data_IF_396413111348
#
_entry.id   IF_396413111348
#
_cell.length_a   1.000
_cell.length_b   1.000
_cell.length_c   1.000
_cell.angle_alpha   90.00
_cell.angle_beta   90.00
_cell.angle_gamma   90.00
#
_symmetry.space_group_name_H-M   'P 1'
#
loop_
_entity.id
_entity.type
_entity.pdbx_description
1 polymer ?
#
# COMPACT_ATOMS: atom_id res chain seq x y z
N UNK A 1 -64.26 -30.19 -30.35
CA UNK A 1 -65.22 -30.05 -30.05
C UNK A 1 -65.42 -30.12 -28.39
N UNK A 2 -65.90 -28.85 -28.41
CA UNK A 2 -66.35 -28.62 -26.53
C UNK A 2 -67.23 -29.57 -25.98
N UNK A 3 -66.94 -30.02 -24.28
CA UNK A 3 -67.97 -30.04 -23.70
C UNK A 3 -66.92 -29.16 -21.87
N UNK A 4 -68.41 -29.26 -21.75
CA UNK A 4 -67.87 -28.02 -19.96
C UNK A 4 -68.08 -28.22 -19.24
N UNK A 5 -67.67 -27.91 -17.67
CA UNK A 5 -67.46 -28.04 -16.09
C UNK A 5 -68.88 -27.62 -15.79
N UNK A 6 -69.71 -27.27 -14.59
CA UNK A 6 -68.90 -27.65 -13.41
C UNK A 6 -69.64 -28.80 -12.64
N UNK A 7 -70.22 -28.57 -11.15
CA UNK A 7 -69.82 -28.12 -10.20
C UNK A 7 -69.91 -28.51 -8.42
N UNK A 8 -69.24 -28.18 -7.76
CA UNK A 8 -70.04 -27.98 -6.09
C UNK A 8 -69.74 -29.17 -4.91
N UNK A 9 -69.01 -29.09 -4.25
CA UNK A 9 -69.40 -30.01 -2.73
C UNK A 9 -68.25 -29.81 -1.83
N UNK A 10 -68.44 -28.65 -0.98
CA UNK A 10 -67.54 -28.86 0.58
C UNK A 10 -68.32 -28.53 1.50
N UNK A 11 -68.29 -29.16 2.71
CA UNK A 11 -67.53 -28.79 3.71
C UNK A 11 -66.70 -29.73 4.96
N UNK A 12 -65.93 -29.28 5.29
CA UNK A 12 -65.67 -29.45 6.98
C UNK A 12 -65.35 -30.97 7.88
N UNK A 13 -65.07 -31.62 8.30
CA UNK A 13 -64.01 -30.68 9.76
C UNK A 13 -63.21 -31.35 10.66
N UNK A 14 -62.60 -30.42 11.04
CA UNK A 14 -61.04 -30.38 11.70
C UNK A 14 -60.89 -31.87 12.91
N UNK A 15 -59.66 -32.13 13.16
CA UNK A 15 -59.22 -32.40 14.25
C UNK A 15 -57.33 -33.13 13.66
N UNK A 16 -56.88 -32.11 13.79
CA UNK A 16 -55.20 -32.03 14.84
C UNK A 16 -54.50 -33.66 14.90
N UNK A 17 -53.68 -34.09 15.17
CA UNK A 17 -52.40 -32.99 15.71
C UNK A 17 -50.92 -33.47 15.06
N UNK A 18 -49.63 -32.99 15.23
CA UNK A 18 -48.48 -33.47 15.05
C UNK A 18 -48.01 -33.77 13.81
N UNK A 19 -47.82 -33.25 13.05
CA UNK A 19 -46.88 -32.86 11.57
C UNK A 19 -45.69 -31.25 11.86
N UNK A 20 -46.41 -30.70 12.67
CA UNK A 20 -45.67 -28.86 11.83
C UNK A 20 -44.63 -28.42 12.43
N UNK A 21 -44.51 -29.11 13.85
CA UNK A 21 -43.08 -28.22 14.47
C UNK A 21 -41.94 -29.17 14.57
N UNK A 22 -41.81 -30.42 14.35
CA UNK A 22 -40.69 -31.06 13.94
C UNK A 22 -39.52 -30.51 12.71
N UNK A 23 -40.16 -30.13 11.31
CA UNK A 23 -39.42 -29.71 10.46
C UNK A 23 -38.92 -28.43 10.50
N UNK A 24 -39.20 -27.83 11.12
CA UNK A 24 -38.63 -26.35 11.12
C UNK A 24 -37.53 -26.27 12.25
N UNK A 25 -37.78 -26.93 13.50
CA UNK A 25 -36.43 -26.99 14.21
C UNK A 25 -35.41 -27.32 13.55
N UNK A 26 -35.46 -28.26 12.26
CA UNK A 26 -34.51 -29.08 11.90
C UNK A 26 -33.35 -28.17 10.90
N UNK A 27 -34.21 -27.31 10.70
CA UNK A 27 -33.87 -26.45 9.48
C UNK A 27 -32.91 -25.30 9.68
N UNK A 28 -33.55 -24.89 10.71
CA UNK A 28 -32.94 -23.82 11.70
C UNK A 28 -31.47 -24.15 12.29
N UNK A 29 -31.29 -25.43 12.63
CA UNK A 29 -29.65 -25.78 13.04
C UNK A 29 -29.06 -26.32 12.12
N UNK A 30 -29.43 -26.53 10.98
CA UNK A 30 -28.47 -27.01 10.28
C UNK A 30 -28.17 -25.47 9.41
N UNK A 31 -28.80 -24.53 9.31
CA UNK A 31 -28.33 -23.08 8.94
C UNK A 31 -27.26 -22.59 9.68
N UNK A 32 -26.99 -23.14 10.98
CA UNK A 32 -26.18 -22.52 11.74
C UNK A 32 -24.65 -23.23 11.85
N UNK A 33 -24.94 -24.18 11.62
CA UNK A 33 -23.67 -25.33 11.70
C UNK A 33 -22.52 -25.14 10.16
N UNK A 34 -22.88 -24.52 8.90
CA UNK A 34 -21.87 -24.19 7.57
C UNK A 34 -22.51 -22.79 7.87
N UNK A 35 -21.32 -21.94 8.85
CA UNK A 35 -20.50 -21.83 8.72
C UNK A 35 -19.12 -21.28 9.58
N UNK A 36 -18.43 -21.55 10.58
CA UNK A 36 -17.22 -21.53 11.61
C UNK A 36 -15.80 -21.80 10.42
N UNK A 37 -15.77 -22.32 9.78
CA UNK A 37 -14.70 -22.74 9.12
C UNK A 37 -13.93 -21.74 8.10
N UNK A 38 -14.33 -20.84 6.86
CA UNK A 38 -14.29 -20.12 6.22
C UNK A 38 -13.47 -18.80 6.88
N UNK A 39 -14.17 -18.50 8.45
CA UNK A 39 -14.07 -17.24 9.21
C UNK A 39 -12.85 -17.26 9.43
N UNK A 40 -11.76 -18.47 9.93
CA UNK A 40 -10.36 -18.42 10.13
C UNK A 40 -9.21 -18.09 9.26
N UNK A 41 -10.08 -17.81 8.47
CA UNK A 41 -9.24 -17.96 7.06
C UNK A 41 -8.45 -16.18 7.20
N UNK A 42 -9.78 -15.58 8.01
CA UNK A 42 -9.67 -13.90 7.86
C UNK A 42 -9.31 -13.68 9.29
N UNK A 43 -9.12 -14.93 10.03
CA UNK A 43 -7.27 -14.14 10.94
C UNK A 43 -6.55 -13.26 9.85
N UNK A 44 -6.11 -12.31 10.00
CA UNK A 44 -5.01 -11.95 9.15
C UNK A 44 -4.12 -12.15 10.50
N UNK A 45 -3.44 -13.29 9.55
CA UNK A 45 -1.85 -13.76 9.99
C UNK A 45 -1.54 -12.36 10.31
N UNK A 46 -1.02 -12.19 11.50
CA UNK A 46 -0.32 -11.12 12.79
C UNK A 46 0.90 -12.30 12.43
N UNK A 47 1.56 -11.95 11.05
CA UNK A 47 2.77 -12.85 10.45
C UNK A 47 3.48 -12.75 11.40
N UNK A 48 4.09 -13.64 11.75
CA UNK A 48 4.42 -13.74 13.51
C UNK A 48 5.93 -13.34 13.25
N UNK A 49 6.20 -11.87 13.12
CA UNK A 49 8.03 -11.08 13.35
C UNK A 49 8.91 -11.59 14.28
N UNK A 50 8.81 -13.33 13.90
CA UNK A 50 10.21 -13.82 14.05
C UNK A 50 11.50 -13.05 13.79
N UNK A 51 12.33 -12.59 14.79
CA UNK A 51 13.21 -11.46 14.90
C UNK A 51 13.85 -11.42 13.72
N UNK A 52 13.17 -10.59 13.01
CA UNK A 52 14.01 -10.07 11.64
C UNK A 52 15.60 -10.27 11.61
N UNK A 53 16.01 -11.21 10.63
CA UNK A 53 17.62 -11.68 11.08
C UNK A 53 18.30 -10.21 10.93
N UNK A 54 19.41 -9.58 11.36
CA UNK A 54 20.37 -8.72 11.55
C UNK A 54 20.25 -8.22 9.84
N UNK A 55 19.94 -7.51 8.66
CA UNK A 55 20.40 -7.26 7.47
C UNK A 55 19.05 -7.77 6.76
N UNK A 56 18.30 -8.64 7.21
CA UNK A 56 16.84 -8.94 6.03
C UNK A 56 16.73 -7.72 5.12
N UNK A 57 16.63 -7.67 4.00
CA UNK A 57 15.47 -6.56 3.52
C UNK A 57 14.59 -6.80 2.66
N UNK A 58 13.52 -5.79 3.35
CA UNK A 58 12.08 -6.22 3.48
C UNK A 58 11.88 -5.04 1.93
N UNK A 59 11.70 -6.28 1.11
CA UNK A 59 11.13 -5.25 -0.19
C UNK A 59 9.42 -5.82 -0.03
N UNK A 60 8.75 -4.68 -0.20
CA UNK A 60 7.35 -4.47 -0.19
C UNK A 60 7.02 -3.32 -1.26
N UNK A 61 5.58 -3.55 -1.55
CA UNK A 61 4.84 -3.39 -2.46
C UNK A 61 5.18 -1.26 -2.16
N UNK A 62 5.04 -1.04 -3.56
CA UNK A 62 4.87 0.36 -3.75
C UNK A 62 3.85 1.06 -3.02
N UNK A 63 4.17 2.05 -1.65
CA UNK A 63 3.13 2.16 -1.05
C UNK A 63 2.76 4.44 -1.14
N UNK A 64 3.76 4.83 -1.87
CA UNK A 64 3.66 6.39 -2.86
C UNK A 64 3.32 5.71 -4.01
N UNK A 65 1.71 6.30 -3.88
CA UNK A 65 1.07 6.46 -5.32
C UNK A 65 -0.09 7.28 -5.04
N UNK A 66 0.07 8.29 -6.60
CA UNK A 66 -0.96 9.29 -6.77
C UNK A 66 -0.43 10.41 -6.98
N UNK A 67 -1.14 11.45 -7.20
CA UNK A 67 -0.32 13.12 -7.83
C UNK A 67 -0.29 13.85 -6.50
N UNK A 68 0.81 14.69 -6.68
CA UNK A 68 1.56 15.31 -5.10
C UNK A 68 2.27 16.54 -6.28
N UNK A 69 1.79 17.25 -4.75
CA UNK A 69 2.31 19.24 -5.68
C UNK A 69 3.32 19.46 -4.51
N UNK A 70 4.44 19.99 -5.06
CA UNK A 70 5.27 20.89 -3.64
C UNK A 70 5.25 21.58 -2.73
N UNK A 71 5.50 21.16 -1.29
CA UNK A 71 5.06 22.39 -0.53
C UNK A 71 5.91 22.80 -0.16
N UNK A 72 6.24 24.09 -0.44
CA UNK A 72 7.53 25.40 -0.24
C UNK A 72 7.10 26.76 -0.44
N UNK A 73 8.35 27.19 -0.26
CA UNK A 73 8.60 28.77 -0.03
C UNK A 73 8.79 29.71 -1.72
N UNK A 74 8.91 28.73 -2.58
CA UNK A 74 9.17 28.81 -4.10
C UNK A 74 8.15 28.57 -5.14
N UNK A 75 6.92 28.73 -4.21
CA UNK A 75 5.63 28.74 -4.53
C UNK A 75 4.75 29.59 -6.08
N UNK A 76 5.94 30.21 -6.48
CA UNK A 76 5.50 30.86 -8.00
C UNK A 76 5.28 29.88 -9.11
N UNK A 77 6.20 28.90 -8.66
CA UNK A 77 6.05 27.31 -9.84
C UNK A 77 5.82 26.45 -8.82
N UNK A 78 4.98 25.98 -8.44
CA UNK A 78 4.66 24.54 -7.55
C UNK A 78 5.21 23.49 -8.24
N UNK A 79 6.28 22.49 -8.24
CA UNK A 79 6.77 21.36 -8.88
C UNK A 79 5.17 19.85 -8.17
N UNK A 80 5.05 19.71 -9.66
CA UNK A 80 3.62 18.48 -9.54
C UNK A 80 4.34 17.58 -9.75
N UNK A 81 4.36 16.35 -9.44
CA UNK A 81 4.47 14.27 -9.73
C UNK A 81 3.56 13.88 -9.68
N UNK A 82 3.74 12.89 -10.72
CA UNK A 82 2.78 11.59 -10.59
C UNK A 82 3.26 10.48 -10.30
N UNK A 83 3.25 9.57 -9.04
CA UNK A 83 3.96 8.35 -8.91
C UNK A 83 2.87 7.03 -9.43
N UNK A 84 2.82 6.31 -9.93
CA UNK A 84 2.08 4.90 -10.00
C UNK A 84 3.11 3.73 -10.48
N UNK A 85 2.94 3.30 -9.31
CA UNK A 85 3.68 1.87 -10.00
C UNK A 85 5.23 2.38 -9.61
N UNK A 86 5.68 1.55 -10.59
CA UNK A 86 7.49 1.88 -10.50
C UNK A 86 7.64 3.05 -11.32
N UNK A 87 6.31 3.61 -11.79
CA UNK A 87 6.73 5.44 -12.51
C UNK A 87 6.80 6.49 -11.49
N UNK A 88 7.66 7.47 -11.66
CA UNK A 88 7.67 8.72 -11.02
C UNK A 88 7.81 9.99 -12.50
N UNK A 89 6.93 10.39 -12.82
CA UNK A 89 6.69 11.79 -13.87
C UNK A 89 6.81 13.11 -12.69
N UNK A 90 7.32 13.95 -13.22
CA UNK A 90 7.72 15.28 -13.04
C UNK A 90 7.06 16.39 -13.99
N UNK A 91 6.46 16.61 -13.76
CA UNK A 91 5.54 17.76 -14.55
C UNK A 91 6.37 19.39 -14.95
N UNK A 92 6.34 19.30 -16.32
CA UNK A 92 7.42 19.84 -17.41
C UNK A 92 8.58 19.39 -17.27
N UNK A 93 8.96 18.55 -16.90
CA UNK A 93 10.57 17.89 -16.66
C UNK A 93 10.08 16.78 -17.63
N UNK A 94 10.85 15.43 -17.08
CA UNK A 94 10.94 13.96 -17.64
C UNK A 94 10.39 13.10 -16.52
N UNK A 95 10.66 11.99 -16.56
CA UNK A 95 10.26 10.53 -16.16
C UNK A 95 11.25 9.78 -15.51
N UNK A 96 11.33 9.11 -14.33
CA UNK A 96 12.03 8.63 -13.88
C UNK A 96 11.47 6.56 -14.05
N UNK A 97 12.05 5.91 -14.59
CA UNK A 97 11.40 4.25 -13.89
C UNK A 97 12.33 3.51 -12.58
N UNK A 98 11.40 3.20 -12.21
CA UNK A 98 11.92 2.69 -10.94
C UNK A 98 11.84 0.98 -10.21
N UNK A 99 11.91 0.35 -9.68
CA UNK A 99 11.76 -0.75 -8.81
C UNK A 99 11.94 -0.50 -7.69
N UNK A 100 10.77 -1.37 -6.62
CA UNK A 100 11.04 -1.52 -5.36
C UNK A 100 12.09 -2.19 -4.85
N UNK A 101 12.97 -1.30 -3.86
CA UNK A 101 14.32 -1.79 -3.48
C UNK A 101 14.34 -2.54 -1.71
N UNK A 102 13.23 -1.62 -1.07
CA UNK A 102 13.21 -1.70 0.70
C UNK A 102 12.27 -0.74 1.33
N UNK A 103 11.43 -1.10 2.21
CA UNK A 103 10.77 -0.66 2.85
C UNK A 103 11.63 -0.27 4.51
N UNK A 104 12.09 0.75 5.01
CA UNK A 104 12.70 1.03 6.62
C UNK A 104 12.41 1.70 7.11
N UNK A 105 12.34 1.77 8.64
CA UNK A 105 12.07 2.74 9.24
C UNK A 105 13.17 3.74 9.42
N UNK A 106 13.20 5.16 9.64
CA UNK A 106 13.79 6.14 9.06
C UNK A 106 14.75 6.05 10.66
N UNK A 107 14.04 5.82 11.81
CA UNK A 107 14.53 5.01 13.12
C UNK A 107 15.93 4.23 12.87
N UNK A 108 15.79 3.01 12.00
CA UNK A 108 17.17 2.21 11.54
C UNK A 108 18.59 2.57 11.72
N UNK A 109 19.04 1.76 11.87
CA UNK A 109 20.71 2.25 11.46
C UNK A 109 20.76 2.34 9.73
N UNK A 110 21.22 3.08 9.25
CA UNK A 110 21.92 3.78 7.82
C UNK A 110 23.51 3.00 7.52
N UNK A 111 23.50 3.35 8.90
CA UNK A 111 25.52 2.82 8.88
C UNK A 111 25.84 2.31 10.26
N UNK A 112 26.70 1.92 10.55
CA UNK A 112 27.18 2.19 11.86
C UNK A 112 27.24 2.86 12.88
N UNK A 113 27.27 4.19 12.66
CA UNK A 113 27.07 5.37 13.49
C UNK A 113 25.20 5.81 13.58
N UNK A 114 24.99 6.36 12.01
CA UNK A 114 23.71 6.89 11.39
C UNK A 114 22.61 6.06 11.44
N UNK A 115 21.42 6.67 12.30
CA UNK A 115 19.92 6.42 11.47
C UNK A 115 19.71 6.72 10.14
N UNK A 116 18.69 6.37 8.98
CA UNK A 116 18.43 6.68 7.95
C UNK A 116 17.45 8.28 7.98
N UNK A 117 17.16 8.63 9.11
CA UNK A 117 16.53 9.83 9.69
C UNK A 117 18.16 10.77 9.45
N UNK A 118 19.16 10.85 9.97
CA UNK A 118 20.53 11.52 10.21
C UNK A 118 20.74 11.43 8.78
N UNK A 119 20.88 9.93 8.49
CA UNK A 119 21.61 10.04 6.95
C UNK A 119 20.81 10.43 5.56
N UNK A 120 19.81 10.78 5.89
CA UNK A 120 19.11 11.51 4.66
C UNK A 120 17.70 12.83 5.11
N UNK A 121 18.28 13.20 6.61
CA UNK A 121 17.20 14.45 6.40
C UNK A 121 16.00 13.95 6.86
N UNK A 122 15.50 12.68 6.90
CA UNK A 122 13.90 12.60 7.24
C UNK A 122 13.46 12.77 8.13
N UNK A 123 12.03 12.90 8.49
CA UNK A 123 11.65 12.78 9.80
C UNK A 123 12.11 11.27 10.86
N UNK A 124 12.01 11.43 12.12
CA UNK A 124 12.59 10.29 12.73
C UNK A 124 11.88 9.21 13.39
N UNK A 125 10.28 9.51 12.96
CA UNK A 125 9.14 8.31 12.60
C UNK A 125 9.04 8.12 11.47
N UNK A 126 9.28 8.77 10.40
CA UNK A 126 8.84 8.51 9.17
C UNK A 126 9.17 6.82 8.83
N UNK A 127 8.50 6.45 7.91
CA UNK A 127 8.60 5.07 7.14
C UNK A 127 9.57 5.51 5.86
N UNK A 128 10.31 5.15 5.44
CA UNK A 128 10.95 5.42 3.89
C UNK A 128 10.96 4.28 3.33
N UNK A 129 10.46 4.63 1.73
CA UNK A 129 10.44 3.42 0.51
C UNK A 129 11.57 3.94 -0.06
N UNK A 130 12.35 2.85 -0.45
CA UNK A 130 13.43 3.52 -1.21
C UNK A 130 13.36 1.89 -2.57
N UNK A 131 13.47 3.16 -3.71
CA UNK A 131 13.31 2.36 -5.07
C UNK A 131 14.62 2.52 -5.73
N UNK A 132 15.05 1.64 -6.36
CA UNK A 132 16.38 1.71 -7.95
C UNK A 132 15.35 2.18 -8.44
N UNK A 133 16.38 3.33 -9.10
CA UNK A 133 16.08 4.11 -10.71
C UNK A 133 16.79 3.11 -11.48
N UNK A 134 15.89 2.77 -12.95
CA UNK A 134 15.82 2.14 -13.98
C UNK A 134 16.16 2.61 -15.17
N UNK A 135 15.62 3.92 -15.25
CA UNK A 135 15.75 4.79 -16.21
C UNK A 135 15.63 5.88 -15.70
N UNK A 136 16.10 7.29 -16.30
CA UNK A 136 16.46 8.76 -16.05
C UNK A 136 16.11 9.65 -16.87
N UNK A 137 14.51 9.77 -17.55
CA UNK A 137 14.06 10.40 -18.75
C UNK A 137 14.43 12.22 -18.80
N UNK A 138 15.28 12.69 -18.38
CA UNK A 138 15.32 14.16 -18.12
C UNK A 138 14.47 14.33 -16.45
N UNK A 139 14.32 13.67 -15.25
CA UNK A 139 13.78 14.47 -14.59
C UNK A 139 14.48 15.28 -13.83
N UNK A 140 15.34 15.83 -13.75
CA UNK A 140 15.97 16.96 -13.68
C UNK A 140 16.54 17.01 -11.80
N UNK A 141 15.70 16.51 -11.09
CA UNK A 141 15.68 16.04 -9.97
C UNK A 141 17.13 16.43 -8.71
N UNK A 142 17.94 15.96 -9.74
CA UNK A 142 19.79 16.18 -9.06
C UNK A 142 20.32 17.00 -10.04
N UNK A 143 19.88 18.13 -10.37
CA UNK A 143 20.40 19.46 -11.04
C UNK A 143 21.39 19.10 -12.71
N UNK A 144 20.63 17.90 -13.13
CA UNK A 144 20.99 17.31 -14.39
C UNK A 144 22.21 16.01 -14.41
N UNK A 145 22.15 15.79 -13.32
CA UNK A 145 23.05 14.65 -13.16
C UNK A 145 22.08 13.86 -12.76
N UNK A 146 22.50 11.96 -13.80
CA UNK A 146 21.71 10.96 -13.48
C UNK A 146 21.25 10.83 -11.79
N UNK A 147 19.57 10.34 -11.36
CA UNK A 147 19.20 10.04 -9.91
C UNK A 147 19.03 8.59 -9.92
N UNK A 148 20.29 7.64 -9.62
CA UNK A 148 19.93 6.33 -9.01
C UNK A 148 19.44 5.49 -8.54
N UNK A 149 18.76 6.29 -7.42
CA UNK A 149 17.78 5.92 -6.44
C UNK A 149 16.87 6.94 -5.90
N UNK A 150 15.75 6.39 -5.51
CA UNK A 150 14.60 7.35 -4.74
C UNK A 150 14.56 6.85 -3.27
N UNK A 151 14.65 7.92 -2.02
CA UNK A 151 14.24 7.70 -1.09
C UNK A 151 12.70 8.31 -1.03
N UNK A 152 11.71 7.64 -0.52
CA UNK A 152 10.53 8.81 -0.02
C UNK A 152 9.70 8.24 1.26
N UNK A 153 10.07 9.20 2.25
CA UNK A 153 9.97 9.37 3.40
C UNK A 153 7.96 9.77 3.67
N UNK A 154 7.30 8.81 3.99
CA UNK A 154 5.93 8.95 3.72
C UNK A 154 5.91 9.88 5.36
N UNK A 155 4.27 10.53 4.68
CA UNK A 155 3.95 11.08 6.49
C UNK A 155 2.18 11.02 5.94
N UNK A 156 1.56 12.05 6.94
CA UNK A 156 -0.05 11.48 7.08
C UNK A 156 -0.27 12.18 5.60
N UNK A 157 -0.08 13.30 4.90
CA UNK A 157 -0.78 14.07 3.57
C UNK A 157 0.05 14.07 2.57
N UNK A 158 1.36 13.40 2.61
CA UNK A 158 2.44 13.46 1.54
C UNK A 158 3.61 12.83 1.72
N UNK A 159 4.88 13.39 0.66
CA UNK A 159 5.70 12.77 1.48
C UNK A 159 7.18 13.58 1.36
N UNK A 160 8.28 13.43 1.68
CA UNK A 160 9.56 13.94 1.37
C UNK A 160 10.04 13.31 0.15
N UNK A 161 10.60 13.50 -0.98
CA UNK A 161 11.80 13.29 -2.32
C UNK A 161 12.98 13.58 -1.95
N UNK A 162 13.60 12.32 -1.69
CA UNK A 162 15.02 12.48 -1.56
C UNK A 162 15.73 11.93 -2.91
N UNK A 163 15.97 12.38 -3.89
CA UNK A 163 16.27 11.85 -4.73
C UNK A 163 18.14 11.71 -4.63
N UNK A 164 19.11 10.30 -5.05
CA UNK A 164 19.90 10.32 -4.29
C UNK A 164 20.81 9.77 -5.91
N UNK A 165 21.90 10.16 -6.40
CA UNK A 165 22.81 10.06 -7.39
C UNK A 165 23.18 8.67 -7.64
N UNK A 166 23.52 8.37 -8.72
CA UNK A 166 24.00 6.55 -9.13
C UNK A 166 25.38 6.10 -8.11
N UNK A 167 25.32 5.00 -7.93
CA UNK A 167 26.50 4.38 -7.19
C UNK A 167 25.56 3.10 -6.22
N UNK A 168 25.91 2.84 -4.81
CA UNK A 168 25.34 1.85 -3.86
C UNK A 168 24.28 2.53 -3.19
N UNK A 169 23.12 1.66 -2.71
CA UNK A 169 21.51 1.92 -2.65
C UNK A 169 21.91 3.19 -1.27
N UNK A 170 20.93 3.74 -1.18
CA UNK A 170 20.91 4.76 0.45
C UNK A 170 20.84 4.15 1.64
N UNK A 171 21.76 3.87 2.62
CA UNK A 171 21.95 3.71 3.81
C UNK A 171 23.32 1.86 3.69
N UNK A 172 23.53 2.15 2.56
CA UNK A 172 24.33 1.14 2.54
C UNK A 172 26.01 1.80 2.53
N UNK A 173 26.45 1.99 3.65
CA UNK A 173 28.04 2.77 4.43
C UNK A 173 28.60 3.39 3.49
N UNK A 174 27.85 4.61 2.82
CA UNK A 174 28.20 5.47 2.14
C UNK A 174 28.15 6.82 2.14
N UNK A 175 28.79 8.24 1.77
CA UNK A 175 28.45 9.53 2.44
C UNK A 175 26.89 10.48 2.09
N UNK A 176 26.80 11.69 2.60
CA UNK A 176 25.66 12.06 2.08
C UNK A 176 25.74 12.59 1.11
N UNK A 177 26.94 13.15 0.51
CA UNK A 177 27.71 13.89 -0.49
C UNK A 177 26.75 13.56 -2.01
N UNK A 178 25.64 12.14 -1.95
CA UNK A 178 25.08 12.24 -3.45
C UNK A 178 23.55 12.62 -3.45
N UNK A 179 23.45 12.77 -2.15
CA UNK A 179 21.90 12.90 -1.55
C UNK A 179 21.65 14.24 -2.71
N UNK A 180 20.28 14.53 -3.17
CA UNK A 180 20.40 15.50 -4.01
C UNK A 180 19.24 16.74 -2.80
N UNK A 181 19.23 17.68 -3.69
CA UNK A 181 17.66 18.44 -2.95
C UNK A 181 16.62 17.84 -2.98
N UNK A 182 16.25 17.85 -1.34
CA UNK A 182 15.72 17.19 -0.53
C UNK A 182 14.31 17.90 -1.13
N UNK A 183 13.01 17.67 -1.59
CA UNK A 183 11.42 18.33 -1.73
C UNK A 183 10.38 17.39 -1.31
N UNK A 184 9.76 18.38 -0.36
CA UNK A 184 8.45 18.13 0.11
C UNK A 184 7.12 18.24 -0.93
N UNK A 185 6.50 17.44 -0.67
CA UNK A 185 5.36 17.09 -1.04
C UNK A 185 4.04 16.89 -0.67
N UNK A 186 3.22 17.18 -0.95
CA UNK A 186 1.59 17.28 -0.20
C UNK A 186 0.45 16.46 -1.39
N UNK A 187 -0.18 16.37 -1.10
CA UNK A 187 -1.66 16.20 -1.83
C UNK A 187 -2.28 17.52 -2.75
#
# INVERSE_FOLDING_TARGET
MSATVPPSGVPSLKWTVAAGVAAFALFLLGALVVEPALNRLIEPQSASAGPLAKGQVVIGDPVVSGRYVSTGSDARTPLAVQVAGGGLTVEGAGRLTTTPHRLVGADQKADGARTFAEAMGAPAAAQIEIRRVLADEDSRLCAGQAVGWLALAMRRDGFLLMPVRQGPPPGALAAQDRLCAVRDFGR
#
